data_IF_933302727838
#
_entry.id   IF_933302727838
#
_cell.length_a   1.000
_cell.length_b   1.000
_cell.length_c   1.000
_cell.angle_alpha   90.00
_cell.angle_beta   90.00
_cell.angle_gamma   90.00
#
_symmetry.space_group_name_H-M   'P 1'
#
loop_
_entity.id
_entity.type
_entity.pdbx_description
1 polymer ?
#
# COMPACT_ATOMS: atom_id res chain seq x y z
N UNK A 1 33.37 -56.83 -17.49
CA UNK A 1 33.68 -56.49 -16.03
C UNK A 1 34.09 -54.78 -15.29
N UNK A 2 34.69 -55.15 -14.46
CA UNK A 2 34.14 -53.36 -13.65
C UNK A 2 35.46 -52.70 -13.83
N UNK A 3 35.36 -51.24 -13.28
CA UNK A 3 36.11 -50.34 -12.91
C UNK A 3 35.98 -48.63 -13.07
N UNK A 4 34.97 -48.68 -12.13
CA UNK A 4 35.30 -47.24 -11.05
C UNK A 4 35.98 -46.09 -11.16
N UNK A 5 35.16 -44.88 -11.50
CA UNK A 5 35.58 -43.81 -10.06
C UNK A 5 36.74 -42.93 -10.33
N UNK A 6 37.00 -41.81 -10.91
CA UNK A 6 36.36 -40.67 -9.79
C UNK A 6 36.75 -39.30 -10.38
N UNK A 7 35.80 -38.17 -10.15
CA UNK A 7 36.79 -36.71 -10.15
C UNK A 7 35.23 -35.43 -9.66
N UNK A 8 34.93 -35.55 -8.34
CA UNK A 8 34.16 -34.86 -8.35
C UNK A 8 35.31 -33.55 -6.86
N UNK A 9 35.77 -32.70 -7.67
CA UNK A 9 36.82 -32.29 -7.26
C UNK A 9 36.80 -30.68 -7.09
N UNK A 10 36.09 -30.33 -7.94
CA UNK A 10 35.88 -28.55 -8.33
C UNK A 10 34.69 -28.10 -7.01
N UNK A 11 33.54 -28.35 -6.66
CA UNK A 11 32.47 -27.64 -5.82
C UNK A 11 33.32 -27.92 -4.65
N UNK A 12 33.90 -28.05 -3.93
CA UNK A 12 34.97 -27.92 -2.33
C UNK A 12 35.53 -26.30 -2.24
N UNK A 13 35.82 -25.96 -3.15
CA UNK A 13 37.02 -24.99 -3.36
C UNK A 13 35.39 -23.61 -3.09
N UNK A 14 34.49 -23.42 -3.71
CA UNK A 14 33.76 -22.46 -3.93
C UNK A 14 32.73 -22.36 -2.84
N UNK A 15 32.53 -23.62 -2.29
CA UNK A 15 31.93 -23.26 -0.73
C UNK A 15 32.36 -23.20 0.65
N UNK A 16 33.84 -23.64 0.63
CA UNK A 16 34.78 -23.03 1.50
C UNK A 16 34.90 -21.57 1.67
N UNK A 17 34.85 -20.30 -0.06
CA UNK A 17 34.97 -19.36 -0.06
C UNK A 17 33.75 -18.30 1.04
N UNK A 18 32.24 -18.84 0.30
CA UNK A 18 31.23 -18.60 0.67
C UNK A 18 30.91 -18.48 2.16
N UNK A 19 31.25 -19.56 2.80
CA UNK A 19 31.49 -19.62 4.24
C UNK A 19 32.66 -18.46 4.73
N UNK A 20 33.69 -18.34 4.08
CA UNK A 20 34.11 -17.66 4.87
C UNK A 20 34.00 -16.22 4.90
N UNK A 21 33.29 -15.72 3.81
CA UNK A 21 32.51 -14.19 3.04
C UNK A 21 31.48 -13.94 3.90
N UNK A 22 30.72 -14.79 4.60
CA UNK A 22 29.80 -14.83 5.80
C UNK A 22 30.13 -14.49 7.55
N UNK A 23 31.34 -15.59 7.29
CA UNK A 23 31.87 -15.08 8.74
C UNK A 23 32.68 -13.74 8.90
N UNK A 24 33.02 -13.13 8.29
CA UNK A 24 33.62 -12.09 8.28
C UNK A 24 32.75 -10.51 8.50
N UNK A 25 31.72 -10.65 8.28
CA UNK A 25 31.01 -9.51 7.93
C UNK A 25 30.23 -8.94 9.68
N UNK A 26 30.50 -9.90 10.70
CA UNK A 26 29.62 -9.98 11.94
C UNK A 26 30.91 -9.20 12.86
N UNK A 27 32.18 -8.90 12.66
CA UNK A 27 33.37 -7.96 13.33
C UNK A 27 32.99 -6.32 13.03
N UNK A 28 31.85 -5.96 12.45
CA UNK A 28 31.74 -4.62 12.26
C UNK A 28 30.64 -4.31 12.78
N UNK A 29 29.82 -4.95 13.99
CA UNK A 29 28.74 -4.34 14.61
C UNK A 29 29.42 -3.69 16.16
N UNK A 30 30.18 -2.72 15.86
CA UNK A 30 30.80 -1.91 16.86
C UNK A 30 31.95 -0.92 16.40
N UNK A 31 31.98 -0.34 15.37
CA UNK A 31 32.65 0.45 14.87
C UNK A 31 32.02 2.05 15.31
N UNK A 32 32.15 2.43 16.62
CA UNK A 32 32.02 3.56 17.11
C UNK A 32 32.42 4.97 15.62
N UNK A 33 31.59 5.25 14.45
CA UNK A 33 32.39 5.73 13.40
C UNK A 33 32.26 7.18 13.65
N UNK A 34 33.18 7.16 14.13
CA UNK A 34 34.22 8.62 14.07
C UNK A 34 33.82 9.32 12.66
N UNK A 35 33.38 10.82 12.83
CA UNK A 35 32.60 11.68 11.61
C UNK A 35 33.61 12.58 11.74
N UNK A 36 34.13 13.24 10.35
CA UNK A 36 35.44 14.33 10.37
C UNK A 36 34.22 15.74 10.07
N UNK A 37 34.34 16.69 10.35
CA UNK A 37 33.89 17.98 9.71
C UNK A 37 34.85 18.23 8.85
N UNK A 38 35.09 18.34 7.63
CA UNK A 38 35.80 19.06 6.97
C UNK A 38 35.44 20.20 6.26
N UNK A 39 35.84 21.36 6.94
CA UNK A 39 35.37 22.69 5.98
C UNK A 39 34.12 22.47 5.99
N UNK A 40 32.94 22.64 5.22
CA UNK A 40 31.47 22.53 5.08
C UNK A 40 31.17 21.60 4.68
N UNK A 41 31.80 20.15 5.16
CA UNK A 41 31.34 18.86 4.41
C UNK A 41 31.53 17.76 5.44
N UNK A 42 30.87 16.72 6.08
CA UNK A 42 31.07 15.82 7.32
C UNK A 42 31.30 14.65 6.11
N UNK A 43 32.56 13.90 6.84
CA UNK A 43 33.09 12.85 5.92
C UNK A 43 33.24 11.76 6.78
N UNK A 44 33.38 10.39 6.58
CA UNK A 44 34.31 9.30 7.74
C UNK A 44 35.56 9.24 6.98
N UNK A 45 36.21 9.90 6.66
CA UNK A 45 37.77 9.22 6.17
C UNK A 45 38.09 10.80 6.91
N UNK A 46 39.32 10.76 7.80
CA UNK A 46 39.68 12.20 8.20
C UNK A 46 40.55 12.80 7.64
N UNK A 47 40.13 14.05 7.33
CA UNK A 47 40.72 15.45 6.48
C UNK A 47 41.85 16.22 7.13
N UNK A 48 42.55 16.74 6.32
CA UNK A 48 43.81 17.72 6.70
C UNK A 48 42.30 18.93 7.11
N UNK A 49 43.41 19.60 8.53
CA UNK A 49 42.50 20.01 9.28
C UNK A 49 41.06 20.37 9.47
N UNK A 50 40.29 18.74 9.64
CA UNK A 50 38.96 18.50 10.07
C UNK A 50 39.07 18.26 11.38
N UNK A 51 38.21 18.74 12.21
CA UNK A 51 37.55 18.39 13.09
C UNK A 51 36.80 17.33 13.31
N UNK A 52 37.69 16.55 14.44
CA UNK A 52 36.73 15.34 14.75
C UNK A 52 35.38 15.54 15.70
N UNK A 53 34.32 14.98 14.90
CA UNK A 53 32.73 15.06 15.65
C UNK A 53 32.26 13.73 16.28
N UNK A 54 31.95 13.33 16.88
CA UNK A 54 31.96 12.67 17.83
C UNK A 54 30.19 12.33 17.57
N UNK A 55 29.76 11.84 16.78
CA UNK A 55 28.00 11.06 16.37
C UNK A 55 27.97 9.81 17.62
N UNK A 56 27.02 10.31 18.03
CA UNK A 56 26.46 9.11 18.89
C UNK A 56 25.40 8.82 18.49
N UNK A 57 25.20 7.72 17.22
CA UNK A 57 23.45 7.12 17.17
C UNK A 57 23.31 6.27 18.11
N UNK A 58 22.45 6.97 19.74
CA UNK A 58 22.19 6.09 20.20
C UNK A 58 21.12 5.28 20.10
N UNK A 59 20.87 4.39 18.73
CA UNK A 59 19.99 3.22 18.57
C UNK A 59 19.54 2.86 19.69
N UNK A 60 18.78 2.90 20.07
CA UNK A 60 18.52 1.87 21.80
C UNK A 60 18.43 1.03 21.28
N UNK A 61 18.48 -0.15 22.14
CA UNK A 61 18.33 -1.65 21.98
C UNK A 61 16.55 -1.82 22.08
N UNK A 62 16.15 -0.89 23.34
CA UNK A 62 14.65 -0.54 23.47
C UNK A 62 13.70 -0.16 21.77
N UNK A 63 14.50 0.73 21.01
CA UNK A 63 13.93 1.24 19.94
C UNK A 63 13.82 0.23 18.65
N UNK A 64 15.05 -0.85 18.96
CA UNK A 64 15.01 -1.75 17.76
C UNK A 64 13.82 -2.54 17.81
N UNK A 65 14.03 -2.98 19.49
CA UNK A 65 12.64 -4.22 19.72
C UNK A 65 11.39 -3.84 19.45
N UNK A 66 11.03 -2.19 20.05
CA UNK A 66 9.73 -1.85 19.76
C UNK A 66 9.34 -2.03 18.14
N UNK A 67 10.27 -1.65 17.57
CA UNK A 67 10.18 -1.38 15.54
C UNK A 67 10.47 -3.20 14.94
N UNK A 68 10.80 -3.87 15.79
CA UNK A 68 10.39 -5.29 15.56
C UNK A 68 9.52 -5.87 15.79
N UNK A 69 8.53 -5.47 17.07
CA UNK A 69 7.70 -5.84 17.44
C UNK A 69 6.27 -4.79 16.84
N UNK A 70 6.61 -3.94 16.20
CA UNK A 70 5.28 -3.59 15.06
C UNK A 70 5.71 -3.94 13.92
N UNK A 71 6.44 -4.52 13.65
CA UNK A 71 6.96 -5.35 12.26
C UNK A 71 6.37 -6.13 12.33
N UNK A 72 6.19 -7.17 13.21
CA UNK A 72 5.97 -8.64 13.76
C UNK A 72 3.96 -8.56 13.74
N UNK A 73 3.77 -7.49 14.40
CA UNK A 73 1.97 -7.20 14.50
C UNK A 73 1.72 -6.50 12.88
N UNK A 74 2.45 -6.04 12.23
CA UNK A 74 2.02 -5.63 10.54
C UNK A 74 1.95 -6.52 10.22
N UNK A 75 3.22 -7.85 10.00
CA UNK A 75 3.07 -9.11 9.47
C UNK A 75 1.81 -10.01 9.56
N UNK A 76 1.86 -10.11 11.09
CA UNK A 76 0.38 -10.75 10.94
C UNK A 76 -1.05 -10.51 10.80
N UNK A 77 -0.92 -8.91 11.16
CA UNK A 77 -2.15 -8.60 10.79
C UNK A 77 -2.28 -8.54 8.91
N UNK A 78 -1.49 -8.26 8.36
CA UNK A 78 -1.23 -7.90 6.43
C UNK A 78 -1.73 -9.61 6.27
N UNK A 79 -0.99 -10.70 6.96
CA UNK A 79 -1.45 -12.27 7.12
C UNK A 79 -2.58 -12.74 6.88
N UNK A 80 -3.49 -12.19 8.36
CA UNK A 80 -4.77 -11.98 8.23
C UNK A 80 -5.73 -11.34 7.35
N UNK A 81 -5.83 -10.53 6.72
CA UNK A 81 -6.25 -9.98 5.45
C UNK A 81 -6.44 -10.67 4.68
N UNK A 82 -4.44 -11.35 4.14
CA UNK A 82 -4.44 -11.88 2.78
C UNK A 82 -5.20 -13.67 2.71
N UNK A 83 -5.66 -13.87 4.05
CA UNK A 83 -6.36 -15.06 4.32
C UNK A 83 -7.43 -14.83 4.28
N UNK A 84 -8.33 -13.75 4.83
CA UNK A 84 -9.57 -13.48 4.75
C UNK A 84 -10.18 -12.95 3.17
N UNK A 85 -9.01 -12.54 2.23
CA UNK A 85 -9.20 -12.05 0.92
C UNK A 85 -9.26 -13.20 0.14
N UNK A 86 -7.91 -14.44 0.51
CA UNK A 86 -8.78 -15.92 -0.02
C UNK A 86 -9.59 -16.37 0.13
N UNK A 87 -10.06 -16.52 1.18
CA UNK A 87 -11.04 -16.87 1.41
C UNK A 87 -12.67 -16.46 0.90
N UNK A 88 -12.54 -14.89 0.87
CA UNK A 88 -13.34 -14.32 0.18
C UNK A 88 -13.32 -14.93 -0.97
N UNK A 89 -12.32 -14.96 -2.34
CA UNK A 89 -11.98 -15.13 -3.51
C UNK A 89 -12.47 -16.69 -3.63
N UNK A 90 -12.14 -17.60 -2.94
CA UNK A 90 -12.35 -19.10 -3.19
C UNK A 90 -14.02 -19.05 -2.80
N UNK A 91 -14.72 -18.21 -1.85
CA UNK A 91 -16.05 -18.51 -2.07
C UNK A 91 -16.80 -17.93 -3.08
N UNK A 92 -16.60 -16.31 -3.63
CA UNK A 92 -16.70 -15.85 -4.45
C UNK A 92 -16.58 -16.73 -5.79
N UNK A 93 -15.40 -17.80 -6.16
CA UNK A 93 -15.11 -18.57 -7.16
C UNK A 93 -16.05 -19.80 -7.02
N UNK A 94 -16.65 -20.51 -5.82
CA UNK A 94 -17.61 -20.85 -5.72
C UNK A 94 -18.98 -20.63 -6.19
N UNK A 95 -19.23 -19.83 -5.71
CA UNK A 95 -20.49 -19.09 -5.81
C UNK A 95 -20.97 -18.84 -7.24
N UNK A 96 -19.92 -18.31 -7.51
CA UNK A 96 -19.52 -17.40 -9.21
C UNK A 96 -19.33 -18.59 -9.75
N UNK A 97 -19.96 -20.18 -10.33
CA UNK A 97 -19.65 -21.05 -11.20
C UNK A 97 -19.27 -20.48 -12.55
N UNK A 98 -18.96 -21.28 -13.49
CA UNK A 98 -18.19 -20.80 -14.26
C UNK A 98 -19.34 -19.98 -15.76
N UNK A 99 -19.74 -18.90 -15.00
CA UNK A 99 -20.29 -17.82 -16.00
C UNK A 99 -19.50 -16.33 -15.18
N UNK A 100 -19.19 -15.47 -16.30
CA UNK A 100 -18.99 -14.75 -16.34
C UNK A 100 -20.17 -13.46 -16.77
N UNK A 101 -20.97 -13.89 -15.83
CA UNK A 101 -22.43 -12.79 -15.88
C UNK A 101 -22.92 -12.17 -14.92
N UNK A 102 -22.46 -11.75 -13.99
CA UNK A 102 -22.25 -10.46 -13.09
C UNK A 102 -23.28 -9.37 -13.77
N UNK A 103 -22.36 -9.12 -14.67
CA UNK A 103 -23.01 -7.76 -14.71
C UNK A 103 -23.99 -7.73 -16.23
N UNK A 104 -23.95 -9.35 -16.67
CA UNK A 104 -25.41 -9.49 -17.37
C UNK A 104 -26.61 -9.58 -16.12
N UNK A 105 -26.46 -10.67 -14.84
CA UNK A 105 -27.69 -10.42 -13.91
C UNK A 105 -28.53 -9.04 -13.87
N UNK A 106 -27.59 -8.18 -13.34
CA UNK A 106 -27.63 -6.97 -12.76
C UNK A 106 -28.69 -6.10 -13.57
N UNK A 107 -28.65 -6.23 -15.11
CA UNK A 107 -29.35 -5.92 -16.45
C UNK A 107 -30.25 -6.60 -16.62
N UNK A 108 -30.47 -8.05 -16.29
CA UNK A 108 -31.65 -8.92 -16.23
C UNK A 108 -32.51 -8.78 -15.44
N UNK A 109 -32.42 -8.94 -14.06
CA UNK A 109 -33.26 -8.69 -13.01
C UNK A 109 -33.67 -7.03 -13.37
N UNK A 110 -33.32 -6.02 -13.87
CA UNK A 110 -33.85 -4.76 -14.17
C UNK A 110 -35.18 -5.06 -14.88
N UNK A 111 -36.32 -4.60 -14.11
CA UNK A 111 -37.29 -4.56 -14.55
C UNK A 111 -37.79 -3.77 -15.76
N UNK A 112 -38.03 -4.00 -17.33
CA UNK A 112 -38.08 -3.19 -17.95
C UNK A 112 -39.22 -1.94 -17.53
N UNK A 113 -38.32 -0.90 -17.73
CA UNK A 113 -38.94 0.38 -17.54
C UNK A 113 -40.24 0.39 -18.45
N UNK A 114 -41.53 1.16 -17.59
CA UNK A 114 -42.23 1.50 -19.00
C UNK A 114 -42.05 2.31 -19.83
N UNK A 115 -43.23 2.58 -20.84
CA UNK A 115 -42.91 3.53 -22.12
C UNK A 115 -42.76 4.97 -21.60
N UNK A 116 -43.15 4.98 -20.82
CA UNK A 116 -43.61 6.63 -20.26
C UNK A 116 -41.84 7.07 -18.92
N UNK A 117 -41.87 6.04 -18.52
CA UNK A 117 -40.04 5.97 -17.59
C UNK A 117 -39.54 6.31 -18.85
N UNK A 118 -38.97 5.68 -19.72
CA UNK A 118 -38.36 5.55 -21.17
C UNK A 118 -37.86 6.98 -21.09
N UNK A 119 -39.30 7.20 -22.06
CA UNK A 119 -39.34 8.69 -22.37
C UNK A 119 -38.93 9.76 -21.04
N UNK A 120 -38.97 9.64 -19.98
CA UNK A 120 -38.73 10.30 -19.10
C UNK A 120 -37.38 10.37 -18.79
N UNK A 121 -36.47 9.35 -19.29
CA UNK A 121 -35.24 9.10 -18.61
C UNK A 121 -34.76 9.67 -20.35
N UNK A 122 -35.31 9.56 -21.37
CA UNK A 122 -34.72 10.31 -22.61
C UNK A 122 -34.44 11.60 -22.62
N UNK A 123 -35.62 12.06 -22.48
CA UNK A 123 -35.90 13.72 -22.05
C UNK A 123 -34.54 13.90 -20.84
N UNK A 124 -34.55 13.38 -19.23
CA UNK A 124 -33.60 13.70 -18.81
C UNK A 124 -32.21 13.63 -19.54
N UNK A 125 -31.88 12.30 -20.35
CA UNK A 125 -30.61 12.20 -20.93
C UNK A 125 -30.28 13.72 -21.87
N UNK A 126 -31.07 14.09 -22.50
CA UNK A 126 -31.54 15.04 -23.57
C UNK A 126 -31.00 16.73 -22.29
N UNK A 127 -31.76 16.76 -21.75
CA UNK A 127 -31.18 18.22 -20.89
C UNK A 127 -29.82 18.01 -19.98
N UNK A 128 -29.13 16.64 -19.73
CA UNK A 128 -27.86 16.68 -19.58
C UNK A 128 -26.96 16.78 -20.48
N UNK A 129 -27.00 16.14 -21.81
CA UNK A 129 -26.75 15.98 -22.59
C UNK A 129 -26.21 17.20 -23.36
N UNK A 130 -27.36 18.26 -23.11
CA UNK A 130 -27.01 19.88 -24.23
C UNK A 130 -26.28 20.39 -23.13
N UNK A 131 -25.25 21.30 -23.45
CA UNK A 131 -24.47 22.06 -22.24
C UNK A 131 -25.06 22.91 -22.05
N UNK A 132 -25.29 23.38 -20.83
CA UNK A 132 -26.26 24.23 -20.38
C UNK A 132 -25.19 25.76 -21.10
N UNK A 133 -25.83 26.89 -21.36
CA UNK A 133 -24.86 27.43 -21.93
C UNK A 133 -24.62 28.34 -20.27
N UNK A 134 -23.54 28.61 -20.47
CA UNK A 134 -22.51 29.59 -19.48
C UNK A 134 -22.84 30.72 -19.08
N UNK A 135 -23.76 30.75 -18.17
CA UNK A 135 -24.81 32.22 -18.02
C UNK A 135 -23.21 32.30 -16.52
N UNK A 136 -22.60 33.29 -17.12
CA UNK A 136 -21.36 34.33 -16.18
C UNK A 136 -22.57 34.78 -15.58
N UNK A 137 -22.37 34.11 -14.09
CA UNK A 137 -22.61 34.97 -12.97
C UNK A 137 -22.38 34.27 -11.87
N UNK A 138 -21.43 34.33 -10.78
CA UNK A 138 -21.37 33.69 -10.26
C UNK A 138 -22.01 34.47 -8.96
N UNK A 139 -22.91 34.21 -8.54
CA UNK A 139 -23.39 34.51 -7.06
C UNK A 139 -23.58 34.06 -6.09
N UNK A 140 -22.18 34.00 -5.05
CA UNK A 140 -22.23 33.97 -3.87
C UNK A 140 -23.39 33.70 -2.72
N UNK A 141 -23.67 32.78 -2.14
CA UNK A 141 -24.43 33.15 -1.00
C UNK A 141 -24.45 33.83 -0.03
N UNK A 142 -24.68 34.85 0.15
CA UNK A 142 -24.62 35.78 1.22
C UNK A 142 -25.07 35.01 2.72
N UNK A 143 -24.42 34.42 3.50
CA UNK A 143 -24.62 33.73 4.55
C UNK A 143 -25.77 34.71 5.64
N UNK A 144 -27.15 34.43 4.86
CA UNK A 144 -28.32 34.85 6.11
C UNK A 144 -29.48 34.31 5.29
N UNK A 145 -29.83 33.44 6.48
CA UNK A 145 -31.12 32.92 6.31
C UNK A 145 -31.53 31.48 6.90
N UNK A 146 -31.77 31.57 8.65
CA UNK A 146 -32.70 31.03 9.13
C UNK A 146 -33.06 29.49 9.01
N UNK A 147 -33.12 28.28 9.68
CA UNK A 147 -33.01 27.24 10.02
C UNK A 147 -34.45 27.09 9.28
N UNK A 148 -34.85 25.79 8.91
CA UNK A 148 -35.97 25.08 8.60
C UNK A 148 -37.06 25.27 9.58
N UNK A 149 -37.86 25.72 10.29
CA UNK A 149 -39.34 25.42 11.10
C UNK A 149 -39.74 24.40 10.25
N UNK A 150 -39.72 23.20 11.61
CA UNK A 150 -40.53 21.78 11.50
C UNK A 150 -41.74 22.46 11.65
N UNK A 151 -43.03 21.62 10.68
CA UNK A 151 -44.35 21.90 10.83
C UNK A 151 -44.70 20.69 11.02
N UNK A 152 -45.19 19.99 12.40
CA UNK A 152 -45.52 18.19 12.16
C UNK A 152 -47.03 18.29 12.54
N UNK A 153 -47.42 17.46 11.85
CA UNK A 153 -48.81 16.59 11.16
C UNK A 153 -49.44 16.86 12.61
N UNK A 154 -50.71 17.40 13.07
CA UNK A 154 -52.60 16.20 13.23
C UNK A 154 -53.69 17.20 13.66
N UNK A 155 -54.76 16.47 13.08
CA UNK A 155 -55.89 16.11 13.51
C UNK A 155 -56.74 16.88 14.67
N UNK A 156 -57.64 17.87 14.43
CA UNK A 156 -58.77 17.23 14.49
C UNK A 156 -59.79 17.82 13.76
#
# INVERSE_FOLDING_TARGET
>A
MRRRTTKKEKTAGVRAIAIFSIALTTASMGASAQTWRCGNTYSDQPCEGGRTVKVDDPRSNADRKASEDATRRNESSASRLARSRQSLEREALRQAGPTTLDAGRFASNAQPLTPAEQAAQARRRKQMAEPRPTSTRFSSPSTDDEAPKETGKKKK
#
